data_IF_638198129930
#
_entry.id   IF_638198129930
#
_cell.length_a   1.000
_cell.length_b   1.000
_cell.length_c   1.000
_cell.angle_alpha   90.00
_cell.angle_beta   90.00
_cell.angle_gamma   90.00
#
_symmetry.space_group_name_H-M   'P 1'
#
loop_
_entity.id
_entity.type
_entity.pdbx_description
1 polymer ?
#
# COMPACT_ATOMS: atom_id res chain seq x y z
N UNK A 1 19.22 16.87 13.30
CA UNK A 1 20.28 16.28 13.63
C UNK A 1 20.54 14.96 12.90
N UNK A 2 20.06 14.53 11.85
CA UNK A 2 20.52 13.33 10.72
C UNK A 2 20.91 13.58 9.92
N UNK A 3 20.60 15.05 8.79
CA UNK A 3 20.78 15.92 8.09
C UNK A 3 22.21 16.42 8.32
N UNK A 4 22.38 17.20 9.18
CA UNK A 4 23.86 17.48 9.52
C UNK A 4 24.72 16.62 10.02
N UNK A 5 24.59 15.00 10.26
CA UNK A 5 25.22 14.77 10.09
C UNK A 5 25.70 13.58 8.71
N UNK A 6 24.19 13.87 7.75
CA UNK A 6 24.67 13.74 6.37
C UNK A 6 25.86 14.67 5.76
N UNK A 7 25.19 15.99 6.32
CA UNK A 7 26.51 16.97 5.88
C UNK A 7 27.60 17.19 6.04
N UNK A 8 27.72 16.69 7.26
CA UNK A 8 29.38 16.23 7.75
C UNK A 8 29.71 15.14 7.18
N UNK A 9 29.16 14.11 6.41
CA UNK A 9 29.91 12.82 5.79
C UNK A 9 30.42 13.33 4.38
N UNK A 10 29.41 14.45 3.48
CA UNK A 10 30.03 15.05 2.70
C UNK A 10 31.24 15.86 2.78
N UNK A 11 31.20 16.37 3.39
CA UNK A 11 32.49 17.26 4.26
C UNK A 11 33.78 16.39 4.25
N UNK A 12 33.38 14.94 4.82
CA UNK A 12 34.24 14.28 5.34
C UNK A 12 35.17 13.41 4.33
N UNK A 13 34.55 13.50 3.10
CA UNK A 13 34.75 12.91 1.37
C UNK A 13 34.38 11.76 1.60
N UNK A 14 33.54 10.96 2.42
CA UNK A 14 32.76 9.75 2.76
C UNK A 14 32.25 9.10 1.47
N UNK A 15 33.44 8.87 0.32
CA UNK A 15 32.15 8.94 -0.97
C UNK A 15 31.10 7.39 -0.66
N UNK A 16 30.17 7.24 -1.62
CA UNK A 16 29.10 5.77 -1.61
C UNK A 16 29.65 4.27 -1.39
N UNK A 17 31.25 4.33 -1.46
CA UNK A 17 31.76 3.14 -1.21
C UNK A 17 31.01 3.14 0.55
N UNK A 18 30.92 3.99 1.21
CA UNK A 18 30.58 3.29 2.47
C UNK A 18 28.82 3.49 3.16
N UNK A 19 29.31 1.69 3.17
CA UNK A 19 27.38 1.85 3.43
C UNK A 19 26.38 2.77 4.47
N UNK A 20 27.59 3.17 5.51
CA UNK A 20 26.87 4.35 6.44
C UNK A 20 26.67 5.06 5.95
N UNK A 21 26.92 6.11 4.81
CA UNK A 21 26.64 7.26 4.10
C UNK A 21 25.62 6.69 3.56
N UNK A 22 25.53 6.04 2.55
CA UNK A 22 24.21 5.55 1.32
C UNK A 22 23.01 5.18 2.22
N UNK A 23 22.89 4.54 3.62
CA UNK A 23 22.27 4.14 4.67
C UNK A 23 21.38 5.92 5.13
N UNK A 24 22.35 6.71 5.83
CA UNK A 24 22.35 8.15 6.11
C UNK A 24 21.82 8.96 4.96
N UNK A 25 21.84 9.03 3.76
CA UNK A 25 21.22 9.81 3.08
C UNK A 25 19.85 9.02 2.63
N UNK A 26 20.33 7.48 2.07
CA UNK A 26 18.67 7.44 2.12
C UNK A 26 17.43 7.31 3.30
N UNK A 27 17.84 7.59 4.20
CA UNK A 27 17.23 7.98 5.73
C UNK A 27 16.64 9.44 5.43
N UNK A 28 17.81 10.33 5.06
CA UNK A 28 17.46 11.66 5.13
C UNK A 28 16.25 12.07 4.40
N UNK A 29 16.56 11.40 2.99
CA UNK A 29 15.83 11.56 1.72
C UNK A 29 13.87 10.79 2.32
N UNK A 30 14.18 9.95 3.03
CA UNK A 30 12.82 9.23 3.43
C UNK A 30 12.12 10.92 4.25
N UNK A 31 13.10 10.79 5.42
CA UNK A 31 12.14 11.72 6.50
C UNK A 31 12.12 12.77 5.61
N UNK A 32 12.69 13.61 4.51
CA UNK A 32 12.38 14.76 3.67
C UNK A 32 11.19 14.96 2.67
N UNK A 33 10.64 13.19 2.25
CA UNK A 33 9.82 12.76 2.04
C UNK A 33 8.44 12.86 2.66
N UNK A 34 8.45 12.27 3.79
CA UNK A 34 7.71 12.26 4.85
C UNK A 34 6.87 13.95 4.79
N UNK A 35 7.98 14.64 5.64
CA UNK A 35 7.63 16.00 5.78
C UNK A 35 7.14 16.80 4.77
N UNK A 36 7.73 16.03 3.49
CA UNK A 36 6.53 17.19 2.25
C UNK A 36 5.35 16.70 1.72
N UNK A 37 5.26 15.29 2.06
CA UNK A 37 3.30 14.85 2.20
C UNK A 37 3.12 15.67 3.84
N UNK A 38 3.19 15.56 4.67
CA UNK A 38 2.95 16.23 5.90
C UNK A 38 2.30 17.75 5.46
N UNK A 39 3.52 18.92 4.70
CA UNK A 39 3.04 19.94 4.45
C UNK A 39 1.95 19.91 2.96
N UNK A 40 2.07 19.03 2.60
CA UNK A 40 1.06 18.79 1.28
C UNK A 40 -0.41 18.35 1.78
N UNK A 41 -0.70 17.66 2.80
CA UNK A 41 -1.73 17.44 3.67
C UNK A 41 -2.05 18.64 4.26
N UNK A 42 -1.05 19.48 5.37
CA UNK A 42 -1.20 21.01 5.49
C UNK A 42 -2.01 21.72 4.52
N UNK A 43 -1.25 22.04 3.66
CA UNK A 43 -1.86 23.01 2.31
C UNK A 43 -3.38 22.55 1.72
N UNK A 44 -3.13 21.02 1.62
CA UNK A 44 -4.44 20.53 1.51
C UNK A 44 -5.93 20.65 2.14
N UNK A 45 -5.59 20.64 3.23
CA UNK A 45 -6.70 21.09 4.63
C UNK A 45 -6.95 22.22 4.65
N UNK A 46 -6.07 23.18 4.46
CA UNK A 46 -5.81 24.66 4.56
C UNK A 46 -5.80 24.66 6.45
N UNK A 47 -4.85 24.06 7.00
CA UNK A 47 -4.83 24.09 8.48
C UNK A 47 -4.14 25.44 8.68
N UNK A 48 -3.33 25.77 8.08
CA UNK A 48 -2.37 27.19 8.24
C UNK A 48 -2.25 27.79 6.91
N UNK A 49 -2.93 29.40 7.66
CA UNK A 49 -2.88 30.15 6.82
C UNK A 49 -3.75 30.54 6.06
N UNK A 50 -4.77 29.90 6.64
CA UNK A 50 -6.25 30.01 6.01
C UNK A 50 -7.89 29.73 6.70
N UNK A 51 -8.07 31.48 6.43
CA UNK A 51 -9.73 32.10 7.95
C UNK A 51 -10.52 30.50 7.23
N UNK A 52 -11.04 29.58 6.61
CA UNK A 52 -11.66 28.86 6.57
C UNK A 52 -11.18 27.15 6.40
N UNK A 53 -10.94 26.58 7.52
CA UNK A 53 -10.78 25.33 7.04
C UNK A 53 -11.78 24.33 6.43
N UNK A 54 -11.40 23.40 5.69
CA UNK A 54 -12.13 22.52 4.68
C UNK A 54 -12.81 21.58 5.57
N UNK A 55 -13.75 21.30 5.98
CA UNK A 55 -14.01 20.55 6.97
C UNK A 55 -14.99 19.12 6.07
N UNK A 56 -13.63 18.22 5.96
CA UNK A 56 -14.05 17.18 5.15
C UNK A 56 -14.76 15.62 5.84
N UNK A 57 -16.06 15.91 5.24
CA UNK A 57 -17.16 14.91 6.06
C UNK A 57 -16.36 13.47 5.69
N UNK A 58 -16.81 12.60 7.02
CA UNK A 58 -16.25 11.00 6.43
C UNK A 58 -17.28 10.76 5.40
N UNK A 59 -16.81 9.95 3.90
CA UNK A 59 -18.10 9.01 3.16
C UNK A 59 -19.20 8.24 4.03
N UNK A 60 -20.21 9.03 3.21
CA UNK A 60 -21.03 8.59 3.60
C UNK A 60 -21.68 7.20 3.82
N UNK A 61 -20.65 6.40 3.02
CA UNK A 61 -20.54 4.31 3.16
C UNK A 61 -20.19 4.26 4.41
N UNK A 62 -19.29 5.33 5.31
CA UNK A 62 -18.82 5.00 7.04
C UNK A 62 -20.06 5.85 8.00
N UNK A 63 -20.70 6.52 7.10
CA UNK A 63 -22.16 6.62 7.99
C UNK A 63 -23.15 6.10 8.42
N UNK A 64 -23.09 5.18 7.35
CA UNK A 64 -24.24 3.71 7.42
C UNK A 64 -24.03 2.77 8.32
N UNK A 65 -24.85 2.72 9.75
CA UNK A 65 -24.01 1.80 10.57
C UNK A 65 -24.14 0.36 9.77
N UNK A 66 -24.78 0.17 8.54
CA UNK A 66 -24.76 -1.12 8.37
C UNK A 66 -23.74 -1.75 7.64
N UNK A 67 -22.80 -1.08 7.15
CA UNK A 67 -21.43 -0.90 6.13
C UNK A 67 -20.64 -2.22 7.29
N UNK A 68 -20.06 -3.52 7.56
CA UNK A 68 -19.59 -3.59 7.91
C UNK A 68 -18.51 -4.78 7.41
N UNK A 69 -18.45 -4.46 5.79
CA UNK A 69 -16.99 -4.73 5.17
C UNK A 69 -16.36 -3.78 5.08
N UNK A 70 -15.65 -3.26 5.96
CA UNK A 70 -14.68 -1.69 6.24
C UNK A 70 -13.09 -1.55 5.27
N UNK A 71 -12.42 -3.13 4.22
CA UNK A 71 -11.34 -3.02 3.82
C UNK A 71 -11.18 -1.80 3.39
N UNK A 72 -12.15 -1.03 2.36
CA UNK A 72 -12.03 0.14 1.66
C UNK A 72 -11.48 1.44 2.65
N UNK A 73 -12.07 1.70 3.61
CA UNK A 73 -12.08 2.35 4.11
C UNK A 73 -10.56 2.50 5.27
N UNK A 74 -10.56 1.14 5.94
CA UNK A 74 -9.45 1.37 6.60
C UNK A 74 -7.85 1.79 6.22
N UNK A 75 -6.94 1.94 7.02
CA UNK A 75 -5.38 2.53 7.18
C UNK A 75 -4.90 1.32 6.24
N UNK A 76 -3.71 1.95 5.45
CA UNK A 76 -3.05 0.64 4.76
C UNK A 76 -2.15 -0.20 5.10
N UNK A 77 -2.05 -0.32 6.45
CA UNK A 77 -1.45 -1.79 7.36
C UNK A 77 -2.49 -2.45 7.63
N UNK A 78 -3.71 -1.90 7.77
CA UNK A 78 -4.63 -2.75 8.38
C UNK A 78 -5.52 -3.20 7.25
N UNK A 79 -5.04 -2.82 6.21
CA UNK A 79 -5.65 -3.33 4.76
C UNK A 79 -4.93 -4.53 4.07
N UNK A 80 -3.53 -4.51 4.92
CA UNK A 80 -2.01 -5.17 4.49
C UNK A 80 -2.59 -6.28 4.89
N UNK A 81 -2.52 -5.89 6.24
CA UNK A 81 -2.51 -7.03 7.28
C UNK A 81 -4.31 -7.88 7.73
N UNK A 82 -5.11 -7.48 7.00
CA UNK A 82 -6.79 -7.67 7.14
C UNK A 82 -6.56 -7.21 8.63
N UNK A 83 -6.54 -6.42 9.24
CA UNK A 83 -6.39 -6.20 11.08
C UNK A 83 -7.71 -5.89 11.33
N UNK A 84 -8.91 -5.04 10.59
CA UNK A 84 -9.73 -4.92 10.61
C UNK A 84 -10.78 -6.21 11.12
N UNK A 85 -10.56 -7.07 10.50
CA UNK A 85 -11.16 -8.73 10.59
C UNK A 85 -11.39 -9.35 11.65
N UNK A 86 -10.04 -9.05 12.49
CA UNK A 86 -10.35 -9.85 13.46
C UNK A 86 -11.20 -9.43 14.54
N UNK A 87 -11.83 -8.45 14.72
CA UNK A 87 -12.96 -8.26 15.47
C UNK A 87 -14.21 -9.02 14.77
N UNK A 88 -14.23 -9.16 13.70
CA UNK A 88 -15.29 -10.02 13.16
C UNK A 88 -15.17 -11.31 13.43
N UNK A 89 -14.02 -11.75 12.78
CA UNK A 89 -13.89 -13.38 13.02
C UNK A 89 -13.95 -13.87 14.72
N UNK A 90 -13.47 -12.55 15.44
CA UNK A 90 -13.73 -13.20 17.16
C UNK A 90 -15.10 -13.16 17.34
N UNK A 91 -15.80 -12.27 16.74
CA UNK A 91 -17.27 -12.38 16.84
C UNK A 91 -17.71 -13.62 16.23
N UNK A 92 -17.81 -13.93 14.98
CA UNK A 92 -18.16 -15.07 14.63
C UNK A 92 -17.93 -16.55 15.35
N UNK A 93 -16.47 -16.64 16.14
CA UNK A 93 -16.63 -17.06 16.61
C UNK A 93 -17.92 -17.92 18.30
N UNK A 94 -18.38 -16.50 18.48
CA UNK A 94 -19.37 -17.24 19.54
C UNK A 94 -20.63 -16.61 19.35
N UNK A 95 -21.15 -16.36 18.01
CA UNK A 95 -22.05 -15.95 17.57
C UNK A 95 -22.48 -16.32 15.65
N UNK A 96 -23.23 -17.50 15.48
CA UNK A 96 -23.76 -18.39 14.26
C UNK A 96 -23.07 -16.78 13.65
N UNK A 97 -23.29 -16.56 12.09
CA UNK A 97 -23.22 -15.75 11.06
C UNK A 97 -24.07 -15.36 10.19
N UNK A 98 -25.03 -14.76 10.77
CA UNK A 98 -26.60 -14.28 9.70
C UNK A 98 -26.28 -13.13 8.70
N UNK A 99 -27.26 -13.07 7.81
CA UNK A 99 -27.17 -12.10 6.37
C UNK A 99 -26.65 -10.91 7.32
N UNK A 100 -27.83 -10.33 8.15
CA UNK A 100 -27.75 -9.27 8.95
C UNK A 100 -26.46 -9.21 9.34
N UNK A 101 -25.66 -9.81 10.32
CA UNK A 101 -24.37 -9.79 10.63
C UNK A 101 -22.95 -9.59 9.55
N UNK A 102 -23.36 -9.95 8.23
CA UNK A 102 -22.35 -9.63 7.10
C UNK A 102 -22.41 -7.87 6.74
N UNK A 103 -23.99 -7.38 7.17
CA UNK A 103 -23.67 -6.07 6.51
C UNK A 103 -23.93 -5.49 4.93
N UNK A 104 -24.58 -4.32 4.72
CA UNK A 104 -24.37 -3.76 3.08
C UNK A 104 -22.18 -4.30 2.69
N UNK A 105 -22.44 -4.01 1.67
CA UNK A 105 -21.79 -3.55 0.45
C UNK A 105 -21.20 -2.12 0.33
N UNK A 106 -19.82 -1.65 0.56
CA UNK A 106 -19.51 -0.58 0.03
C UNK A 106 -19.87 -0.25 -1.07
N UNK A 107 -20.62 1.24 -1.52
CA UNK A 107 -20.66 1.96 -3.01
C UNK A 107 -19.94 1.17 -3.91
N UNK A 108 -18.40 0.94 -3.74
CA UNK A 108 -17.55 1.12 -4.74
C UNK A 108 -17.62 -0.33 -5.01
N UNK A 109 -18.25 -1.51 -4.38
CA UNK A 109 -18.33 -2.52 -4.87
C UNK A 109 -19.56 -3.04 -5.38
N UNK A 110 -20.77 -2.42 -5.40
CA UNK A 110 -22.12 -3.00 -5.63
C UNK A 110 -22.10 -2.86 -6.87
N UNK A 111 -23.27 -4.06 -7.40
CA UNK A 111 -23.35 -4.25 -8.47
C UNK A 111 -23.31 -2.71 -9.46
N UNK A 112 -24.38 -2.27 -9.44
CA UNK A 112 -25.05 -1.02 -10.05
C UNK A 112 -23.87 -0.13 -10.21
N UNK A 113 -22.71 0.52 -9.42
CA UNK A 113 -22.01 1.35 -9.44
C UNK A 113 -20.56 0.56 -10.38
N UNK A 114 -20.45 -0.24 -10.52
CA UNK A 114 -19.25 -1.46 -11.16
C UNK A 114 -20.13 -1.63 -12.63
N UNK A 115 -21.44 -1.57 -13.21
CA UNK A 115 -22.52 -1.75 -14.20
C UNK A 115 -22.12 -0.59 -14.91
N UNK A 116 -22.70 0.89 -13.77
CA UNK A 116 -22.69 1.96 -14.91
C UNK A 116 -21.14 2.27 -15.04
N UNK A 117 -20.24 1.95 -14.25
CA UNK A 117 -18.62 2.15 -14.65
C UNK A 117 -18.66 1.63 -16.02
N UNK A 118 -18.98 0.57 -16.16
CA UNK A 118 -18.29 -0.56 -17.26
C UNK A 118 -19.19 0.18 -18.50
N UNK A 119 -20.47 0.59 -18.28
CA UNK A 119 -21.04 1.12 -19.38
C UNK A 119 -20.57 2.34 -19.87
N UNK A 120 -20.25 3.28 -18.83
CA UNK A 120 -19.90 4.65 -19.44
C UNK A 120 -18.32 4.09 -20.09
N UNK A 121 -17.50 3.05 -19.64
CA UNK A 121 -16.31 2.96 -20.65
C UNK A 121 -17.13 2.32 -21.84
N UNK A 122 -18.02 1.24 -22.11
CA UNK A 122 -18.55 1.12 -23.47
C UNK A 122 -18.73 2.08 -24.17
N UNK A 123 -19.49 2.80 -23.70
CA UNK A 123 -20.46 4.58 -24.56
C UNK A 123 -18.81 5.35 -25.06
N UNK A 124 -18.07 5.08 -24.35
CA UNK A 124 -16.65 5.78 -24.84
C UNK A 124 -16.33 5.36 -26.04
N UNK A 125 -16.55 4.02 -26.23
CA UNK A 125 -15.42 3.45 -27.24
C UNK A 125 -16.45 4.29 -28.34
N UNK A 126 -15.15 3.99 -29.65
CA UNK A 126 -15.79 4.27 -30.80
C UNK A 126 -16.04 3.53 -31.99
N UNK A 127 -15.85 2.31 -31.43
CA UNK A 127 -16.37 1.13 -32.03
C UNK A 127 -16.81 0.04 -30.54
N UNK A 128 -18.24 0.05 -30.47
CA UNK A 128 -18.96 -0.99 -29.73
C UNK A 128 -18.43 -2.70 -29.61
N UNK A 129 -17.33 -2.95 -30.78
CA UNK A 129 -17.24 -4.47 -31.01
C UNK A 129 -16.53 -5.24 -30.15
N UNK A 130 -15.98 -4.12 -29.10
CA UNK A 130 -14.88 -4.90 -28.40
C UNK A 130 -15.03 -4.57 -27.18
N UNK A 131 -15.52 -5.39 -26.44
CA UNK A 131 -15.98 -5.71 -25.18
C UNK A 131 -14.59 -5.94 -24.03
N UNK A 132 -13.90 -6.69 -24.60
CA UNK A 132 -12.78 -6.87 -24.34
C UNK A 132 -12.08 -5.52 -23.11
N UNK A 133 -12.17 -4.37 -24.35
CA UNK A 133 -11.22 -3.32 -24.80
C UNK A 133 -12.06 -2.37 -23.54
N UNK A 134 -13.25 -2.45 -23.29
CA UNK A 134 -14.09 -1.47 -22.17
C UNK A 134 -13.76 -2.44 -21.34
N UNK A 135 -13.64 -3.40 -20.65
CA UNK A 135 -13.15 -4.38 -19.42
C UNK A 135 -11.71 -3.50 -19.11
N UNK A 136 -11.01 -3.79 -19.76
CA UNK A 136 -9.71 -3.10 -19.62
C UNK A 136 -9.84 -1.44 -19.21
N UNK A 137 -10.40 -0.76 -19.99
CA UNK A 137 -10.60 0.44 -19.69
C UNK A 137 -11.21 0.45 -18.58
N UNK A 138 -12.23 0.02 -17.80
CA UNK A 138 -13.26 0.31 -16.84
C UNK A 138 -11.84 -0.44 -15.29
N UNK A 139 -11.76 -1.16 -15.46
CA UNK A 139 -11.00 -2.23 -14.57
C UNK A 139 -9.45 -2.31 -14.62
N UNK A 140 -8.65 -2.09 -15.57
CA UNK A 140 -7.53 -2.39 -15.98
C UNK A 140 -6.38 -1.60 -15.10
N UNK A 141 -6.45 -0.45 -13.94
CA UNK A 141 -6.06 -0.14 -12.80
C UNK A 141 -5.84 -0.98 -11.81
N UNK A 142 -6.61 -1.45 -11.15
CA UNK A 142 -6.72 -2.38 -10.03
C UNK A 142 -6.36 -4.05 -10.46
N UNK A 143 -6.30 -4.37 -11.81
CA UNK A 143 -5.68 -5.47 -11.97
C UNK A 143 -3.98 -5.41 -12.60
N UNK A 144 -3.41 -3.80 -13.17
CA UNK A 144 -2.37 -3.41 -13.01
C UNK A 144 -1.54 -3.99 -12.01
N UNK A 145 -2.27 -2.94 -10.96
CA UNK A 145 -1.30 -2.91 -9.58
C UNK A 145 -1.75 -3.93 -9.05
N UNK A 146 -2.51 -5.61 -9.24
CA UNK A 146 -2.26 -6.29 -8.56
C UNK A 146 -0.73 -7.50 -9.14
N UNK A 147 -0.60 -7.08 -10.55
CA UNK A 147 -0.07 -7.61 -11.57
C UNK A 147 1.38 -7.28 -10.69
N UNK A 148 1.24 -6.12 -10.60
CA UNK A 148 2.98 -5.62 -9.94
C UNK A 148 3.24 -6.30 -8.61
N UNK A 149 2.38 -6.25 -7.86
CA UNK A 149 2.18 -7.22 -6.53
C UNK A 149 2.76 -8.23 -6.56
N UNK A 150 2.34 -9.06 -7.70
CA UNK A 150 2.89 -10.50 -7.58
C UNK A 150 4.07 -10.51 -8.49
N UNK A 151 4.17 -9.58 -9.35
CA UNK A 151 6.31 -9.70 -9.64
C UNK A 151 6.62 -9.34 -8.56
N UNK A 152 6.26 -8.34 -7.91
CA UNK A 152 7.27 -8.36 -6.48
C UNK A 152 7.29 -9.47 -5.96
N UNK A 153 5.98 -9.67 -5.30
CA UNK A 153 6.33 -11.13 -4.51
C UNK A 153 6.85 -12.10 -4.98
N UNK A 154 6.99 -12.44 -6.09
CA UNK A 154 8.10 -13.65 -6.61
C UNK A 154 9.40 -13.31 -6.69
N UNK A 155 9.84 -11.59 -6.96
CA UNK A 155 11.09 -11.29 -6.82
C UNK A 155 11.42 -11.56 -5.85
N UNK A 156 10.79 -10.95 -4.55
CA UNK A 156 10.55 -11.63 -2.61
C UNK A 156 11.35 -12.94 -2.25
N UNK A 157 10.37 -13.52 -3.08
CA UNK A 157 10.26 -15.26 -3.15
C UNK A 157 11.92 -15.52 -3.64
N UNK A 158 12.25 -15.03 -4.56
CA UNK A 158 13.34 -15.58 -4.82
C UNK A 158 14.74 -15.20 -3.44
N UNK A 159 14.59 -14.44 -2.52
CA UNK A 159 15.50 -13.81 -2.12
C UNK A 159 15.83 -14.57 -0.52
N UNK A 160 14.75 -15.71 -0.68
CA UNK A 160 14.85 -16.94 0.42
C UNK A 160 16.20 -17.82 0.39
N UNK A 161 15.95 -18.36 -1.10
CA UNK A 161 17.09 -19.32 -1.51
C UNK A 161 18.08 -18.39 -1.46
N UNK A 162 18.56 -17.00 -1.97
CA UNK A 162 19.75 -16.37 -2.22
C UNK A 162 20.31 -16.90 -0.45
N UNK A 163 19.76 -15.52 0.36
CA UNK A 163 19.56 -15.86 1.61
C UNK A 163 20.30 -17.11 2.47
N UNK A 164 19.67 -18.31 2.20
CA UNK A 164 20.24 -19.11 2.65
C UNK A 164 21.38 -19.90 1.91
N UNK A 165 21.78 -19.10 0.82
CA UNK A 165 22.96 -19.87 0.34
C UNK A 165 24.14 -18.89 0.73
N UNK A 166 23.75 -17.53 0.84
CA UNK A 166 25.06 -16.61 1.41
C UNK A 166 25.11 -17.12 2.72
N UNK A 167 24.34 -17.30 3.89
CA UNK A 167 24.60 -17.46 4.89
C UNK A 167 25.23 -19.22 5.08
N UNK A 168 24.80 -20.27 4.13
CA UNK A 168 25.94 -21.31 4.06
C UNK A 168 27.40 -21.00 3.67
N UNK A 169 27.42 -20.15 2.42
CA UNK A 169 28.88 -20.15 2.19
C UNK A 169 29.62 -19.91 2.99
N UNK A 170 28.64 -18.38 3.57
CA UNK A 170 29.90 -17.83 4.72
C UNK A 170 30.27 -18.44 5.86
N UNK A 171 29.37 -19.41 6.12
CA UNK A 171 29.66 -20.46 7.66
C UNK A 171 30.97 -21.61 6.91
N UNK A 172 30.70 -22.02 6.06
CA UNK A 172 31.29 -23.04 5.59
C UNK A 172 33.18 -22.25 5.10
N UNK A 173 33.17 -20.81 4.72
CA UNK A 173 34.48 -20.31 4.85
C UNK A 173 35.41 -19.84 5.77
N UNK A 174 34.46 -19.81 6.61
CA UNK A 174 34.79 -19.43 8.14
C UNK A 174 35.25 -21.42 8.99
N UNK A 175 34.67 -21.72 8.77
CA UNK A 175 34.89 -23.49 9.12
C UNK A 175 35.78 -23.76 8.30
N UNK A 176 37.15 -24.02 8.26
CA UNK A 176 37.88 -24.93 6.77
C UNK A 176 38.12 -26.52 7.20
N UNK A 177 37.94 -26.30 8.84
CA UNK A 177 37.82 -27.72 9.03
C UNK A 177 36.51 -28.61 8.92
N UNK A 178 35.15 -28.35 8.87
CA UNK A 178 33.71 -29.40 8.15
C UNK A 178 34.05 -29.18 6.67
N UNK A 179 35.19 -30.53 5.83
CA UNK A 179 35.11 -30.97 4.69
C UNK A 179 34.96 -32.73 5.10
N UNK A 180 34.07 -33.23 4.89
CA UNK A 180 34.41 -35.02 4.48
C UNK A 180 35.63 -34.95 3.04
#
# INVERSE_FOLDING_TARGET
>A
MKTIKFAKYTEHGIGLRQLRYCITGLLALLYGLLLAVEINVILGRRYLCFTEATEVKPPEDLQDLGVRFLQPFVNLLSKATYWWMNTFITAAHRRPIDLKVIGKLPIAMRALTNYLKLRKAFESQRDPKWIWRALCQAFGRPLIISITFRFLADLLGFAGPLCISGIVHHISKENPTIQP
#
